data_IF_254325855569
#
_entry.id   IF_254325855569
#
_cell.length_a   1.000
_cell.length_b   1.000
_cell.length_c   1.000
_cell.angle_alpha   90.00
_cell.angle_beta   90.00
_cell.angle_gamma   90.00
#
_symmetry.space_group_name_H-M   'P 1'
#
loop_
_entity.id
_entity.type
_entity.pdbx_description
1 polymer ?
#
# COMPACT_ATOMS: atom_id res chain seq x y z
N UNK A 1 -0.82 -4.18 9.29
CA UNK A 1 -1.26 -3.09 10.33
C UNK A 1 -0.99 -2.04 9.68
N UNK A 2 -2.61 -0.97 9.44
CA UNK A 2 -2.78 -0.15 8.82
C UNK A 2 -2.23 1.12 9.83
N UNK A 3 -1.79 2.44 9.49
CA UNK A 3 -1.16 3.20 10.26
C UNK A 3 -1.64 4.64 9.55
N UNK A 4 -1.98 5.59 10.50
CA UNK A 4 -2.11 7.33 9.75
C UNK A 4 -0.80 8.00 9.85
N UNK A 5 -0.30 8.03 8.84
CA UNK A 5 1.06 8.84 8.77
C UNK A 5 1.15 10.45 7.91
N UNK A 6 2.17 10.82 8.46
CA UNK A 6 2.23 12.12 7.86
C UNK A 6 3.56 12.76 6.97
N UNK A 7 3.85 12.89 5.77
CA UNK A 7 4.45 13.25 4.70
C UNK A 7 5.08 14.56 5.31
N UNK A 8 6.24 14.08 5.79
CA UNK A 8 7.05 15.15 6.32
C UNK A 8 7.27 16.71 6.13
N UNK A 9 7.14 16.85 4.81
CA UNK A 9 7.93 17.90 3.50
C UNK A 9 6.34 18.93 3.69
N UNK A 10 5.73 17.77 2.86
CA UNK A 10 4.43 18.24 2.83
C UNK A 10 3.23 18.25 3.96
N UNK A 11 3.09 18.14 4.64
CA UNK A 11 2.16 17.61 6.05
C UNK A 11 1.29 16.96 6.13
N UNK A 12 0.73 16.81 4.58
CA UNK A 12 -0.56 15.57 4.52
C UNK A 12 -0.50 13.95 4.63
N UNK A 13 -1.32 14.13 5.28
CA UNK A 13 -2.31 12.79 5.84
C UNK A 13 -2.00 11.95 4.82
N UNK A 14 -2.12 10.31 5.33
CA UNK A 14 -1.98 9.70 4.83
C UNK A 14 -1.93 7.93 5.38
N UNK A 15 -3.19 6.93 4.52
CA UNK A 15 -3.14 5.94 5.54
C UNK A 15 -1.73 4.56 4.60
N UNK A 16 -1.31 4.55 5.52
CA UNK A 16 0.37 3.36 4.97
C UNK A 16 -0.33 1.62 5.71
N UNK A 17 -0.20 0.64 5.30
CA UNK A 17 0.06 -0.32 4.99
C UNK A 17 0.74 -0.85 5.52
N UNK A 18 1.67 -1.54 6.09
CA UNK A 18 3.15 -2.22 6.49
C UNK A 18 2.45 -3.82 6.03
N UNK A 19 3.32 -4.37 5.35
CA UNK A 19 3.44 -5.16 4.80
C UNK A 19 4.73 -6.26 5.52
N UNK A 20 5.14 -7.16 6.11
CA UNK A 20 6.36 -7.74 6.69
C UNK A 20 7.21 -8.93 5.58
N UNK A 21 7.96 -8.42 4.72
CA UNK A 21 8.38 -9.17 3.54
C UNK A 21 8.72 -10.95 4.21
N UNK A 22 9.05 -11.24 5.35
CA UNK A 22 9.14 -12.38 5.47
C UNK A 22 8.08 -13.34 5.78
N UNK A 23 7.06 -12.68 6.34
CA UNK A 23 5.26 -13.07 6.39
C UNK A 23 5.03 -13.01 5.29
N UNK A 24 5.52 -12.43 4.30
CA UNK A 24 4.85 -12.54 2.52
C UNK A 24 5.93 -13.83 1.61
N UNK A 25 7.07 -13.95 2.14
CA UNK A 25 7.33 -14.64 1.74
C UNK A 25 7.28 -16.18 2.47
N UNK A 26 6.77 -16.46 3.81
CA UNK A 26 6.61 -17.81 4.02
C UNK A 26 5.23 -17.89 3.76
N UNK A 27 4.30 -17.12 3.86
CA UNK A 27 3.04 -17.31 3.01
C UNK A 27 2.57 -17.44 1.63
N UNK A 28 3.85 -17.35 0.87
CA UNK A 28 3.93 -17.53 -0.63
C UNK A 28 2.99 -16.07 -1.40
N UNK A 29 2.71 -14.37 -0.53
CA UNK A 29 2.10 -14.17 -0.42
C UNK A 29 2.79 -12.97 -1.54
N UNK A 30 3.64 -13.30 -1.79
CA UNK A 30 4.74 -11.84 -2.35
C UNK A 30 3.86 -11.25 -4.46
N UNK A 31 3.54 -12.84 -4.92
CA UNK A 31 3.33 -12.56 -6.31
C UNK A 31 1.75 -11.48 -5.73
N UNK A 32 0.90 -11.69 -4.71
CA UNK A 32 -0.15 -11.27 -4.39
C UNK A 32 0.20 -9.29 -4.75
N UNK A 33 1.08 -9.41 -3.57
CA UNK A 33 1.53 -8.03 -2.81
C UNK A 33 2.15 -7.27 -4.40
N UNK A 34 2.47 -8.41 -5.12
CA UNK A 34 3.06 -6.90 -6.37
C UNK A 34 2.21 -6.71 -7.35
N UNK A 35 0.73 -8.34 -7.46
CA UNK A 35 -0.06 -7.30 -8.02
C UNK A 35 -1.15 -6.72 -7.82
N UNK A 36 -1.02 -6.41 -6.66
CA UNK A 36 -1.64 -5.25 -5.61
C UNK A 36 -1.44 -3.78 -6.33
N UNK A 37 -0.18 -3.87 -5.84
CA UNK A 37 0.59 -2.55 -6.19
C UNK A 37 0.37 -2.12 -7.89
N UNK A 38 0.74 -3.27 -8.72
CA UNK A 38 0.87 -3.27 -10.32
C UNK A 38 -1.07 -2.51 -10.69
N UNK A 39 -2.27 -3.28 -10.18
CA UNK A 39 -3.67 -2.89 -10.32
C UNK A 39 -3.47 -1.18 -9.96
N UNK A 40 -2.93 -0.82 -8.60
CA UNK A 40 -3.24 0.16 -8.01
C UNK A 40 -2.59 1.61 -8.23
N UNK A 41 -1.62 0.96 -8.57
CA UNK A 41 -0.76 1.87 -9.91
C UNK A 41 -1.46 2.60 -11.13
N UNK A 42 -2.20 1.54 -11.51
CA UNK A 42 -3.13 1.87 -12.85
C UNK A 42 -4.37 2.71 -12.57
N UNK A 43 -4.87 2.54 -10.85
CA UNK A 43 -6.24 3.33 -11.19
C UNK A 43 -6.34 4.55 -10.28
N UNK A 44 -6.97 5.39 -11.00
CA UNK A 44 -7.26 7.20 -10.25
C UNK A 44 -8.87 7.63 -10.24
N UNK A 45 -9.17 7.19 -9.23
CA UNK A 45 -10.98 7.35 -9.43
C UNK A 45 -10.96 8.08 -8.06
N UNK A 46 -12.20 9.00 -8.04
CA UNK A 46 -12.25 9.70 -7.28
C UNK A 46 -12.94 9.32 -5.98
N UNK A 47 -13.57 7.82 -6.14
CA UNK A 47 -14.31 7.22 -5.38
C UNK A 47 -13.69 6.00 -4.80
N UNK A 48 -12.61 5.78 -4.81
CA UNK A 48 -11.40 5.15 -4.58
C UNK A 48 -10.34 5.56 -3.77
N UNK A 49 -9.80 4.91 -2.48
CA UNK A 49 -8.00 4.97 -2.30
C UNK A 49 -7.16 4.89 -3.32
N UNK A 50 -7.09 5.82 -4.12
CA UNK A 50 -5.96 5.93 -4.79
C UNK A 50 -4.50 5.56 -3.86
N UNK A 51 -3.62 5.14 -4.92
CA UNK A 51 -1.62 5.42 -4.46
C UNK A 51 -1.11 6.15 -3.49
#
# INVERSE_FOLDING_TARGET
QVCIVQKRDTKKMYAMKYMSKQKCIERDEVRNVFRELQIMQGLEHPFLVNL
#
